data_IF_268223968012
#
_entry.id   IF_268223968012
#
_cell.length_a   1.000
_cell.length_b   1.000
_cell.length_c   1.000
_cell.angle_alpha   90.00
_cell.angle_beta   90.00
_cell.angle_gamma   90.00
#
_symmetry.space_group_name_H-M   'P 1'
#
loop_
_entity.id
_entity.type
_entity.pdbx_description
1 polymer ?
#
# COMPACT_ATOMS: atom_id res chain seq x y z
N UNK A 1 40.44 -52.59 -12.55
CA UNK A 1 38.88 -52.33 -11.73
C UNK A 1 39.02 -50.72 -12.00
N UNK A 2 37.89 -50.10 -12.85
CA UNK A 2 37.59 -49.17 -12.77
C UNK A 2 36.59 -48.18 -11.42
N UNK A 3 37.31 -47.90 -10.20
CA UNK A 3 36.14 -46.88 -9.52
C UNK A 3 35.55 -45.56 -9.91
N UNK A 4 34.04 -45.37 -9.98
CA UNK A 4 33.39 -44.58 -10.79
C UNK A 4 33.13 -43.45 -9.70
N UNK A 5 33.51 -42.42 -8.91
CA UNK A 5 33.18 -41.86 -7.94
C UNK A 5 31.83 -41.16 -8.58
N UNK A 6 30.77 -40.88 -7.83
CA UNK A 6 29.63 -40.60 -8.15
C UNK A 6 29.74 -39.74 -7.25
N UNK A 7 30.13 -38.23 -8.03
CA UNK A 7 29.29 -37.09 -6.92
C UNK A 7 27.60 -36.59 -7.12
N UNK A 8 26.99 -37.00 -6.09
CA UNK A 8 26.05 -36.11 -5.94
C UNK A 8 25.84 -34.72 -5.56
N UNK A 9 26.06 -34.28 -7.24
CA UNK A 9 25.31 -32.64 -7.14
C UNK A 9 24.25 -32.15 -6.88
N UNK A 10 23.93 -31.75 -5.27
CA UNK A 10 22.92 -31.31 -4.79
C UNK A 10 22.91 -29.95 -5.77
N UNK A 11 21.81 -30.05 -6.37
CA UNK A 11 21.25 -28.99 -7.19
C UNK A 11 19.80 -28.30 -6.01
N UNK A 12 20.77 -27.37 -5.89
CA UNK A 12 19.79 -26.35 -4.91
C UNK A 12 19.34 -25.48 -5.95
N UNK A 13 18.16 -25.62 -5.75
CA UNK A 13 17.04 -25.25 -6.76
C UNK A 13 16.88 -23.79 -5.84
N UNK A 14 17.24 -22.29 -5.33
CA UNK A 14 17.13 -21.01 -4.42
C UNK A 14 16.06 -21.21 -5.46
N UNK A 15 14.29 -21.34 -4.76
CA UNK A 15 13.32 -20.14 -5.38
C UNK A 15 13.33 -18.91 -5.32
N UNK A 16 14.18 -17.60 -6.35
CA UNK A 16 14.11 -16.66 -6.35
C UNK A 16 12.76 -16.08 -6.03
N UNK A 17 12.97 -15.46 -5.36
CA UNK A 17 11.12 -14.66 -5.17
C UNK A 17 10.83 -13.81 -5.70
N UNK A 18 9.46 -13.44 -6.29
CA UNK A 18 9.04 -12.51 -7.45
C UNK A 18 8.67 -11.44 -7.27
N UNK A 19 9.24 -10.60 -6.58
CA UNK A 19 9.28 -9.56 -6.48
C UNK A 19 9.54 -8.62 -7.34
N UNK A 20 10.32 -8.81 -8.44
CA UNK A 20 10.88 -8.45 -9.94
C UNK A 20 9.44 -8.52 -10.98
N UNK A 21 8.67 -9.39 -10.82
CA UNK A 21 7.63 -9.25 -11.58
C UNK A 21 6.55 -8.30 -11.02
N UNK A 22 6.57 -7.81 -10.26
CA UNK A 22 5.38 -6.78 -9.72
C UNK A 22 5.54 -5.63 -9.92
N UNK A 23 6.50 -5.04 -10.09
CA UNK A 23 6.91 -3.52 -10.45
C UNK A 23 6.77 -3.84 -12.17
N UNK A 24 7.35 -4.51 -12.63
CA UNK A 24 7.36 -4.73 -14.49
C UNK A 24 5.38 -5.22 -14.99
N UNK A 25 5.00 -5.67 -14.05
CA UNK A 25 3.13 -5.74 -14.36
C UNK A 25 2.44 -4.13 -14.82
N UNK A 26 2.93 -3.52 -13.85
CA UNK A 26 2.43 -2.11 -13.81
C UNK A 26 3.15 -1.12 -14.33
N UNK A 27 3.00 -0.75 -15.56
CA UNK A 27 3.17 0.37 -16.36
C UNK A 27 2.83 1.37 -15.80
N UNK A 28 3.74 2.45 -15.47
CA UNK A 28 3.12 3.62 -14.85
C UNK A 28 2.50 4.50 -15.38
N UNK A 29 2.42 4.18 -17.19
CA UNK A 29 1.99 5.34 -17.90
C UNK A 29 0.42 4.59 -18.54
N UNK A 30 0.24 3.30 -17.72
CA UNK A 30 -0.99 2.68 -17.54
C UNK A 30 -2.00 1.97 -16.35
N UNK A 31 -1.51 3.12 -15.27
CA UNK A 31 -2.43 3.69 -14.37
C UNK A 31 -3.47 3.90 -14.49
N UNK A 32 -4.22 3.35 -13.87
CA UNK A 32 -5.78 3.94 -13.38
C UNK A 32 -6.37 3.21 -12.19
N UNK A 33 -7.39 4.19 -11.63
CA UNK A 33 -7.82 3.56 -10.69
C UNK A 33 -9.57 3.16 -11.27
N UNK A 34 -9.62 1.65 -10.21
CA UNK A 34 -10.93 1.39 -10.69
C UNK A 34 -12.36 1.35 -9.87
N UNK A 35 -13.58 1.25 -10.46
CA UNK A 35 -14.70 1.79 -10.02
C UNK A 35 -15.20 1.85 -8.40
N UNK A 36 -14.08 0.69 -7.74
CA UNK A 36 -14.35 0.45 -6.53
C UNK A 36 -13.34 1.24 -5.61
N UNK A 37 -12.44 1.94 -6.03
CA UNK A 37 -11.38 2.95 -6.01
C UNK A 37 -11.81 4.04 -5.65
N UNK A 38 -12.58 4.50 -7.01
CA UNK A 38 -13.13 5.42 -6.97
C UNK A 38 -14.00 5.92 -5.95
N UNK A 39 -14.99 5.04 -5.91
CA UNK A 39 -16.16 5.00 -5.00
C UNK A 39 -14.81 4.94 -3.47
N UNK A 40 -14.01 4.47 -3.27
CA UNK A 40 -13.54 5.05 -1.48
C UNK A 40 -12.92 6.49 -1.49
N UNK A 41 -12.73 6.86 -3.03
CA UNK A 41 -11.99 8.07 -2.87
C UNK A 41 -12.77 9.17 -2.78
N UNK A 42 -14.28 9.18 -3.28
CA UNK A 42 -15.73 9.64 -3.18
C UNK A 42 -16.06 9.79 -1.64
N UNK A 43 -16.08 8.65 -1.36
CA UNK A 43 -16.59 8.39 0.30
C UNK A 43 -15.29 8.72 1.02
N UNK A 44 -14.48 9.30 0.98
CA UNK A 44 -13.26 9.42 1.92
C UNK A 44 -13.27 11.15 2.01
N UNK A 45 -13.68 11.60 0.48
CA UNK A 45 -14.07 13.48 -0.01
C UNK A 45 -14.99 13.60 0.64
N UNK A 46 -16.74 13.15 0.79
CA UNK A 46 -17.75 13.44 1.36
C UNK A 46 -17.83 13.00 2.57
N UNK A 47 -16.82 12.39 3.79
CA UNK A 47 -16.30 12.18 5.00
C UNK A 47 -15.19 13.67 5.35
N UNK A 48 -14.42 14.10 4.63
CA UNK A 48 -13.72 14.89 4.99
C UNK A 48 -14.55 16.02 4.86
N UNK A 49 -15.56 15.97 3.50
CA UNK A 49 -15.98 17.37 3.71
C UNK A 49 -17.40 17.74 4.80
N UNK A 50 -17.76 16.47 5.66
CA UNK A 50 -18.76 16.64 6.45
C UNK A 50 -18.02 17.42 7.43
N UNK A 51 -16.58 16.98 7.49
CA UNK A 51 -15.93 17.96 8.53
C UNK A 51 -15.36 19.56 8.29
N UNK A 52 -16.29 19.98 7.59
CA UNK A 52 -15.47 21.35 6.71
C UNK A 52 -13.89 20.92 6.52
N UNK A 53 -13.56 20.14 5.69
CA UNK A 53 -12.17 19.88 5.58
C UNK A 53 -12.07 19.79 3.60
N UNK A 54 -11.19 20.00 3.18
CA UNK A 54 -10.93 20.38 1.61
C UNK A 54 -10.79 19.11 1.39
N UNK A 55 -11.25 18.64 -0.26
CA UNK A 55 -10.84 17.88 -0.71
C UNK A 55 -9.38 17.54 -1.12
N UNK A 56 -8.28 15.99 -1.30
CA UNK A 56 -7.46 15.92 -1.63
C UNK A 56 -7.27 15.64 -2.92
N UNK A 57 -6.42 16.49 -3.83
CA UNK A 57 -6.41 15.87 -5.55
C UNK A 57 -5.62 14.56 -5.02
N UNK A 58 -5.62 13.23 -6.15
CA UNK A 58 -5.51 12.30 -6.18
C UNK A 58 -4.41 12.20 -7.26
N UNK A 59 -3.47 11.73 -6.46
CA UNK A 59 -2.05 11.56 -7.18
C UNK A 59 -1.62 10.04 -7.68
N UNK A 60 -1.21 10.51 -8.96
CA UNK A 60 -0.86 9.30 -9.75
C UNK A 60 0.47 8.27 -8.60
N UNK A 61 1.31 9.20 -8.52
CA UNK A 61 2.98 8.53 -7.94
C UNK A 61 2.23 8.21 -6.23
N UNK A 62 1.25 8.52 -5.40
CA UNK A 62 1.03 7.87 -4.44
C UNK A 62 0.06 6.50 -4.41
N UNK A 63 -0.70 6.57 -5.71
CA UNK A 63 -1.70 5.62 -5.80
C UNK A 63 -0.86 4.40 -6.73
N UNK A 64 0.29 4.49 -7.47
CA UNK A 64 1.07 3.75 -7.66
C UNK A 64 1.82 2.78 -6.60
N UNK A 65 1.88 3.69 -5.37
CA UNK A 65 3.00 3.22 -4.32
C UNK A 65 1.76 2.42 -3.50
N UNK A 66 0.32 2.52 -3.22
CA UNK A 66 -0.47 1.84 -2.95
C UNK A 66 -0.91 0.77 -3.42
N UNK A 67 -0.88 0.69 -4.56
CA UNK A 67 -1.11 -0.47 -5.69
C UNK A 67 -0.18 -1.53 -5.26
N UNK A 68 1.08 -1.14 -5.76
CA UNK A 68 2.16 -1.94 -5.38
C UNK A 68 2.14 -2.63 -4.05
N UNK A 69 1.73 -1.59 -2.69
CA UNK A 69 2.42 -2.39 -1.61
C UNK A 69 0.80 -3.30 -1.22
N UNK A 70 -0.25 -2.72 -1.59
CA UNK A 70 -1.57 -3.52 -2.01
C UNK A 70 -0.89 -5.26 -2.33
N UNK A 71 -0.61 -5.12 -3.30
CA UNK A 71 0.22 -6.60 -3.78
C UNK A 71 1.00 -6.80 -3.00
N UNK A 72 2.19 -6.50 -2.64
CA UNK A 72 3.12 -6.53 -1.53
C UNK A 72 2.48 -7.75 -0.34
N UNK A 73 1.71 -7.09 0.07
CA UNK A 73 0.52 -7.38 1.49
C UNK A 73 0.18 -8.83 1.19
N UNK A 74 -0.53 -8.78 -0.30
CA UNK A 74 -1.33 -9.67 -1.06
C UNK A 74 -0.07 -11.59 -1.00
N UNK A 75 0.73 -10.72 -1.90
CA UNK A 75 1.47 -11.84 -2.30
C UNK A 75 2.70 -12.27 -1.38
N UNK A 76 3.36 -11.28 -0.37
CA UNK A 76 4.58 -11.52 0.07
C UNK A 76 4.52 -11.56 1.84
N UNK A 77 3.14 -11.03 2.15
CA UNK A 77 3.15 -11.34 3.40
C UNK A 77 3.73 -10.55 4.42
N UNK A 78 4.19 -9.58 4.47
CA UNK A 78 5.38 -9.18 5.38
C UNK A 78 4.92 -8.56 6.50
N UNK A 79 3.56 -8.42 6.83
CA UNK A 79 2.92 -8.27 7.97
C UNK A 79 2.95 -9.94 9.14
N UNK A 80 3.07 -10.69 8.28
CA UNK A 80 2.85 -11.99 9.34
C UNK A 80 3.89 -12.35 10.63
N UNK A 81 5.24 -11.61 10.08
CA UNK A 81 5.85 -11.95 11.44
C UNK A 81 5.59 -11.43 12.90
N UNK A 82 5.64 -12.23 14.13
CA UNK A 82 5.33 -11.89 15.28
C UNK A 82 5.18 -10.19 15.91
N UNK A 83 5.88 -9.45 14.88
CA UNK A 83 6.48 -7.87 15.45
C UNK A 83 5.59 -7.35 14.15
N UNK A 84 5.53 -7.73 13.30
CA UNK A 84 5.48 -6.70 11.71
C UNK A 84 3.91 -6.24 12.11
N UNK A 85 3.17 -5.28 11.50
CA UNK A 85 1.96 -4.81 10.35
C UNK A 85 2.16 -4.64 9.31
N UNK A 86 0.70 -4.38 9.10
CA UNK A 86 0.59 -4.15 7.71
C UNK A 86 1.23 -2.87 6.77
N UNK A 87 2.08 -1.79 7.71
CA UNK A 87 3.05 -0.99 7.57
C UNK A 87 4.08 -1.88 6.57
N UNK A 88 4.19 -2.93 6.59
CA UNK A 88 5.53 -3.29 6.51
C UNK A 88 5.61 -3.71 5.12
N UNK A 89 6.92 -3.75 4.23
CA UNK A 89 7.07 -4.08 2.97
C UNK A 89 8.52 -4.71 2.91
N UNK A 90 8.20 -6.24 1.93
CA UNK A 90 8.95 -7.33 1.86
C UNK A 90 10.30 -6.97 1.11
N UNK A 91 11.13 -7.70 1.22
CA UNK A 91 12.23 -7.49 0.21
C UNK A 91 12.13 -7.84 -1.30
N UNK A 92 12.80 -6.36 -1.92
CA UNK A 92 12.80 -6.50 -3.39
C UNK A 92 14.06 -5.40 -3.45
N UNK A 93 13.94 -5.57 -4.78
CA UNK A 93 15.34 -4.45 -5.38
C UNK A 93 14.68 -3.36 -6.12
N UNK A 94 13.60 -3.07 -5.97
CA UNK A 94 13.07 -1.65 -6.13
C UNK A 94 13.04 -0.95 -5.19
N UNK A 95 12.75 -1.40 -3.46
CA UNK A 95 12.33 -0.75 -2.58
C UNK A 95 12.93 -0.99 -1.16
N UNK A 96 13.36 -0.23 -0.40
CA UNK A 96 14.08 -0.64 1.21
C UNK A 96 13.02 -1.62 2.03
N UNK A 97 13.36 -2.72 2.47
CA UNK A 97 11.88 -3.94 2.90
C UNK A 97 12.08 -3.52 4.37
N UNK A 98 11.25 -3.50 5.14
CA UNK A 98 10.59 -2.99 6.67
C UNK A 98 10.00 -3.97 7.51
N UNK A 99 10.41 -4.23 8.38
CA UNK A 99 9.20 -5.09 9.65
C UNK A 99 8.55 -3.61 10.41
N UNK A 100 7.20 -2.82 9.97
CA UNK A 100 6.70 -2.15 10.51
C UNK A 100 6.22 -2.43 11.96
N UNK A 101 6.94 -2.34 13.33
CA UNK A 101 6.37 -2.49 14.62
C UNK A 101 5.21 -1.62 14.79
N UNK A 102 4.14 -1.65 15.65
CA UNK A 102 3.61 -0.54 16.34
C UNK A 102 3.97 0.30 17.43
N UNK A 103 5.28 0.58 17.22
CA UNK A 103 5.88 1.73 18.56
C UNK A 103 6.13 2.77 17.30
N UNK A 104 6.10 2.95 16.06
CA UNK A 104 5.96 3.52 15.26
C UNK A 104 7.74 3.74 15.05
N UNK A 105 8.76 3.15 15.30
CA UNK A 105 10.14 3.56 15.36
C UNK A 105 10.96 3.33 13.94
N UNK A 106 10.38 2.47 13.36
CA UNK A 106 10.56 2.39 12.12
C UNK A 106 9.97 3.14 10.85
N UNK A 107 8.84 4.12 10.89
CA UNK A 107 8.04 4.76 10.39
C UNK A 107 8.55 5.35 9.11
N UNK A 108 10.37 5.92 8.75
CA UNK A 108 10.87 6.49 8.05
C UNK A 108 10.97 5.76 6.69
N UNK A 109 11.01 4.38 6.82
CA UNK A 109 11.26 3.29 5.79
C UNK A 109 9.66 3.59 5.12
N UNK A 110 8.11 3.34 5.56
CA UNK A 110 7.50 3.36 5.01
C UNK A 110 7.45 5.18 4.64
N UNK A 111 7.54 6.06 4.60
CA UNK A 111 7.33 7.10 4.36
C UNK A 111 8.19 7.81 3.42
N UNK A 112 9.50 6.68 3.60
CA UNK A 112 10.19 6.93 1.61
C UNK A 112 9.65 6.64 0.91
N UNK A 113 8.42 5.78 0.86
CA UNK A 113 8.62 4.37 -0.56
C UNK A 113 7.65 5.36 -1.44
N UNK A 114 7.56 6.82 -1.45
CA UNK A 114 7.15 7.63 -2.85
C UNK A 114 8.07 7.65 -3.12
N UNK A 115 8.87 8.28 -2.74
CA UNK A 115 10.34 8.42 -2.83
C UNK A 115 11.24 7.86 -3.56
N UNK A 116 11.10 6.33 -3.07
CA UNK A 116 12.51 4.82 -3.79
C UNK A 116 11.20 4.60 -4.87
N UNK A 117 10.17 4.75 -5.29
CA UNK A 117 9.14 4.24 -6.10
C UNK A 117 8.44 5.00 -7.36
N UNK A 118 8.91 6.07 -6.97
CA UNK A 118 7.69 7.35 -7.93
C UNK A 118 9.14 8.72 -7.89
N UNK A 119 8.83 9.57 -8.62
CA UNK A 119 9.03 11.25 -8.73
C UNK A 119 8.98 12.12 -7.76
N UNK A 120 7.53 11.64 -6.79
CA UNK A 120 7.63 11.92 -5.55
C UNK A 120 7.91 12.36 -4.36
N UNK A 121 9.18 12.74 -4.37
CA UNK A 121 10.22 12.99 -3.87
C UNK A 121 10.01 13.23 -1.96
N UNK A 122 8.71 13.58 -1.89
CA UNK A 122 8.01 14.15 -0.58
C UNK A 122 7.51 12.78 0.21
N UNK A 123 7.77 12.75 1.67
CA UNK A 123 7.46 12.12 2.53
C UNK A 123 6.20 11.48 2.54
N UNK A 124 5.30 10.01 2.44
CA UNK A 124 3.57 9.65 2.10
C UNK A 124 3.30 8.86 3.35
N UNK A 125 2.35 8.93 3.92
CA UNK A 125 1.81 8.52 4.71
C UNK A 125 0.41 7.63 4.60
N UNK A 126 0.66 5.99 5.45
CA UNK A 126 -0.48 5.26 5.24
C UNK A 126 -1.45 4.99 6.10
N UNK A 127 -2.29 4.31 5.46
CA UNK A 127 -3.28 3.79 6.37
C UNK A 127 -4.21 2.51 5.70
N UNK A 128 -3.66 1.41 6.20
CA UNK A 128 -3.84 0.05 5.44
C UNK A 128 -5.10 -0.76 6.25
N UNK A 129 -6.29 -1.62 5.60
CA UNK A 129 -7.34 -2.01 5.92
C UNK A 129 -7.27 -3.17 5.20
N UNK A 130 -7.69 -4.48 6.33
CA UNK A 130 -7.24 -6.25 5.55
C UNK A 130 -7.82 -6.86 6.06
N UNK A 131 -8.30 -8.03 5.82
CA UNK A 131 -8.31 -8.74 7.07
C UNK A 131 -6.87 -9.91 7.19
N UNK A 132 -6.20 -9.35 7.51
CA UNK A 132 -4.55 -9.76 7.45
C UNK A 132 -4.24 -11.29 7.80
N UNK A 133 -5.24 -11.27 9.34
CA UNK A 133 -4.57 -12.61 10.31
C UNK A 133 -5.70 -13.74 10.57
N UNK A 134 -6.28 -13.60 9.23
CA UNK A 134 -7.41 -14.74 9.01
C UNK A 134 -6.14 -15.66 8.24
N UNK A 135 -6.51 -16.99 8.06
CA UNK A 135 -6.88 -17.90 7.61
C UNK A 135 -7.57 -18.53 6.13
N UNK A 136 -8.73 -17.21 6.41
CA UNK A 136 -9.79 -18.27 6.16
C UNK A 136 -10.06 -16.42 5.19
N UNK A 137 -9.49 -16.57 3.88
CA UNK A 137 -10.35 -15.78 2.73
C UNK A 137 -11.65 -16.20 2.15
N UNK A 138 -11.66 -17.09 2.50
CA UNK A 138 -13.53 -17.65 1.88
C UNK A 138 -14.43 -16.85 2.96
N UNK A 139 -14.66 -16.84 4.61
CA UNK A 139 -15.86 -16.60 5.21
C UNK A 139 -15.52 -14.90 4.94
N UNK A 140 -14.91 -13.93 5.14
CA UNK A 140 -14.47 -12.58 4.35
C UNK A 140 -14.97 -12.33 2.92
N UNK A 141 -16.04 -11.63 3.06
CA UNK A 141 -16.41 -11.19 1.12
C UNK A 141 -15.13 -10.46 0.92
N UNK A 142 -15.23 -9.71 -0.56
CA UNK A 142 -14.52 -8.74 -0.94
C UNK A 142 -14.35 -7.62 0.28
N UNK A 143 -12.62 -7.09 -0.14
CA UNK A 143 -12.59 -5.84 0.21
C UNK A 143 -13.42 -4.25 -0.65
N UNK A 144 -14.32 -4.18 0.11
CA UNK A 144 -15.57 -2.78 -0.23
C UNK A 144 -15.08 -1.48 0.20
N UNK A 145 -15.41 -0.29 -0.53
CA UNK A 145 -15.17 0.90 -0.50
C UNK A 145 -15.85 1.61 1.43
N UNK A 146 -16.89 0.50 1.06
CA UNK A 146 -17.41 0.94 2.25
C UNK A 146 -17.15 0.31 3.72
N UNK A 147 -16.54 -0.70 3.44
CA UNK A 147 -15.99 -1.73 4.72
C UNK A 147 -14.35 -1.33 5.05
N UNK A 148 -13.77 -0.72 4.28
CA UNK A 148 -12.38 -0.13 4.57
C UNK A 148 -12.57 1.33 5.26
N UNK A 149 -13.30 2.24 4.54
CA UNK A 149 -13.70 3.59 5.29
C UNK A 149 -14.02 3.44 6.80
N UNK A 150 -15.05 2.23 6.59
CA UNK A 150 -15.73 1.98 8.43
C UNK A 150 -14.89 1.18 9.31
N UNK A 151 -13.82 0.81 8.61
CA UNK A 151 -12.82 0.13 9.29
C UNK A 151 -11.88 1.31 10.00
N UNK A 152 -11.78 2.20 9.21
CA UNK A 152 -10.80 3.03 9.42
C UNK A 152 -11.33 4.31 10.10
N UNK A 153 -12.93 4.24 9.97
CA UNK A 153 -13.52 5.49 10.87
C UNK A 153 -14.14 5.08 11.95
N UNK A 154 -13.65 3.76 12.29
CA UNK A 154 -13.84 3.27 13.85
C UNK A 154 -12.30 3.00 14.10
N UNK A 155 -11.04 3.23 14.01
CA UNK A 155 -9.96 3.31 14.63
C UNK A 155 -9.15 4.81 14.81
N UNK A 156 -9.10 5.26 15.84
CA UNK A 156 -8.95 6.36 16.16
C UNK A 156 -7.61 7.24 15.54
N UNK A 157 -6.42 6.25 15.49
CA UNK A 157 -5.60 6.58 14.74
C UNK A 157 -5.91 6.95 13.46
N UNK A 158 -6.32 5.62 12.48
CA UNK A 158 -6.71 5.96 10.64
C UNK A 158 -7.53 7.02 10.69
N UNK A 159 -8.59 7.43 11.62
CA UNK A 159 -9.38 8.21 11.28
C UNK A 159 -8.98 9.91 11.98
N UNK A 160 -8.32 9.86 12.75
CA UNK A 160 -7.18 11.39 12.65
C UNK A 160 -6.40 11.80 11.45
N UNK A 161 -5.83 10.69 10.83
CA UNK A 161 -5.23 11.02 9.58
C UNK A 161 -6.22 11.31 8.40
N UNK A 162 -6.97 10.57 8.52
CA UNK A 162 -7.86 11.43 7.41
C UNK A 162 -8.62 12.18 7.72
N UNK A 163 -8.80 13.03 8.42
CA UNK A 163 -9.37 14.15 9.16
C UNK A 163 -8.63 15.13 9.65
N UNK A 164 -7.54 15.14 9.69
CA UNK A 164 -6.04 16.12 9.78
C UNK A 164 -6.67 16.70 11.69
N UNK A 165 -6.29 15.08 12.50
CA UNK A 165 -6.88 15.20 13.78
C UNK A 165 -5.32 15.14 14.57
N UNK A 166 -5.66 15.09 15.53
CA UNK A 166 -4.47 14.71 16.89
C UNK A 166 -2.56 15.36 16.58
N UNK A 167 -2.35 14.26 15.51
CA UNK A 167 -0.52 14.82 15.44
C UNK A 167 -0.80 15.56 13.79
N UNK A 168 -2.42 14.83 13.15
CA UNK A 168 -2.11 15.56 11.58
C UNK A 168 -2.75 17.02 11.49
N UNK A 169 -3.00 17.97 12.74
CA UNK A 169 -3.59 18.89 12.84
C UNK A 169 -2.74 20.17 11.68
N UNK A 170 -1.13 19.60 11.93
CA UNK A 170 -0.21 20.86 11.11
C UNK A 170 0.01 20.78 10.06
N UNK A 171 -1.00 19.70 8.98
CA UNK A 171 -0.47 18.91 8.20
C UNK A 171 -1.79 19.33 7.22
N UNK A 172 -1.24 19.81 5.90
CA UNK A 172 -2.45 20.02 4.62
C UNK A 172 -2.20 18.87 3.98
N UNK A 173 -3.16 18.22 3.33
CA UNK A 173 -3.02 16.65 2.54
C UNK A 173 -3.24 17.64 1.11
N UNK A 174 -1.78 17.25 0.15
CA UNK A 174 -2.04 17.92 -0.92
C UNK A 174 -2.08 16.72 -2.13
N UNK A 175 -1.90 15.92 -1.85
CA UNK A 175 -1.83 14.85 -2.83
C UNK A 175 -2.58 13.09 -1.75
N UNK A 176 -3.19 12.34 -2.80
CA UNK A 176 -3.96 11.56 -2.27
C UNK A 176 -3.98 10.00 -2.79
N UNK A 177 -3.08 8.96 -2.42
CA UNK A 177 -2.85 7.34 -3.36
C UNK A 177 -4.05 6.41 -2.76
N UNK A 178 -4.22 6.08 -3.66
CA UNK A 178 -5.87 4.68 -3.35
C UNK A 178 -5.53 3.35 -4.01
N UNK A 179 -5.58 2.52 -3.26
CA UNK A 179 -5.68 1.53 -3.87
C UNK A 179 -7.03 0.06 -3.27
N UNK A 180 -7.46 -0.40 -4.04
CA UNK A 180 -7.82 -2.25 -3.22
C UNK A 180 -7.67 -3.16 -4.11
N UNK A 181 -6.83 -3.96 -3.54
CA UNK A 181 -5.92 -5.40 -3.95
C UNK A 181 -6.70 -6.34 -2.89
N UNK A 182 -7.18 -7.47 -4.33
CA UNK A 182 -7.71 -8.54 -3.00
C UNK A 182 -8.24 -8.34 -1.93
N UNK A 183 -7.30 -8.58 -0.75
CA UNK A 183 -7.87 -8.79 0.54
C UNK A 183 -7.14 -7.15 1.35
N UNK A 184 -6.99 -6.42 0.65
CA UNK A 184 -6.79 -5.06 0.97
C UNK A 184 -7.12 -3.54 0.77
N UNK A 185 -7.26 -2.73 0.73
CA UNK A 185 -7.44 -1.65 0.86
C UNK A 185 -6.55 -0.40 1.45
N UNK A 186 -5.87 0.29 0.90
CA UNK A 186 -4.87 1.36 1.34
C UNK A 186 -4.49 2.75 0.72
N UNK A 187 -4.29 3.46 1.69
CA UNK A 187 -4.67 5.22 1.29
C UNK A 187 -3.59 5.40 1.69
N UNK A 188 -2.60 6.28 0.84
CA UNK A 188 -1.55 7.31 1.10
C UNK A 188 -1.87 8.78 0.96
N UNK A 189 -0.96 9.17 1.70
CA UNK A 189 -1.51 10.80 1.81
C UNK A 189 0.16 11.60 1.71
N UNK A 190 -0.36 12.59 1.06
CA UNK A 190 1.37 13.40 0.56
C UNK A 190 0.98 14.81 1.31
N UNK A 191 1.92 15.32 1.45
CA UNK A 191 1.74 16.84 2.11
C UNK A 191 2.33 18.07 0.73
N UNK A 192 3.00 17.29 -0.26
CA UNK A 192 3.16 18.39 -1.33
C UNK A 192 2.38 17.89 -2.55
N UNK A 193 2.07 18.68 -3.38
CA UNK A 193 1.23 18.71 -4.62
C UNK A 193 2.19 17.35 -5.81
N UNK A 194 1.61 16.49 -5.93
CA UNK A 194 2.25 15.52 -7.08
C UNK A 194 2.02 16.55 -8.39
N UNK A 195 3.03 16.36 -9.28
CA UNK A 195 2.73 16.96 -10.46
C UNK A 195 2.83 16.29 -11.58
N UNK A 196 2.87 14.62 -11.26
CA UNK A 196 2.43 13.93 -12.18
C UNK A 196 1.20 14.15 -12.80
N UNK A 197 1.20 13.51 -14.13
CA UNK A 197 -0.39 13.58 -14.90
C UNK A 197 -1.23 13.11 -14.04
N UNK A 198 -2.04 13.29 -14.51
CA UNK A 198 -3.86 12.99 -14.12
C UNK A 198 -4.08 11.70 -14.03
N UNK A 199 -4.14 10.94 -12.93
CA UNK A 199 -5.18 9.47 -13.16
C UNK A 199 -6.08 9.21 -13.15
N UNK A 200 -6.02 8.79 -14.73
CA UNK A 200 -7.85 8.62 -14.88
C UNK A 200 -8.73 6.98 -14.49
N UNK A 201 -9.98 7.06 -14.96
CA UNK A 201 -10.64 5.52 -14.30
C UNK A 201 -9.91 4.79 -15.33
N UNK A 202 -10.13 2.87 -14.74
CA UNK A 202 -9.76 2.21 -15.75
C UNK A 202 -11.37 1.93 -16.82
N UNK A 203 -11.10 1.64 -18.33
CA UNK A 203 -11.79 1.30 -18.87
C UNK A 203 -12.07 -0.70 -18.64
N UNK A 204 -13.02 -0.61 -18.83
CA UNK A 204 -13.81 -1.59 -18.36
C UNK A 204 -13.88 -2.40 -19.70
#
# INVERSE_FOLDING_TARGET
MKYILFAFIILCTCFYSNAQNLTDSLAIDELCITAEEQELYDLLMEYRKKRKLPPIPLSRSLTYVAKIHAMDLHYNRPFRTKKCNMHSWSKSDAWTSCCYTSDHRRAKYMWNKPDELTEYTSEGYEIAYGYGNRNDYLEHGLITAENALGGWKSSQGHNYMMINRGEWKKLEWNAIGIAIYKDFALVWFGVEIDEAEVIGICDN
#
